data_IF_691581036208
#
_entry.id   IF_691581036208
#
_cell.length_a   1.000
_cell.length_b   1.000
_cell.length_c   1.000
_cell.angle_alpha   90.00
_cell.angle_beta   90.00
_cell.angle_gamma   90.00
#
_symmetry.space_group_name_H-M   'P 1'
#
loop_
_entity.id
_entity.type
_entity.pdbx_description
1 polymer ?
#
# COMPACT_ATOMS: atom_id res chain seq x y z
N UNK A 1 3.51 -23.40 68.74
CA UNK A 1 2.78 -23.54 67.62
C UNK A 1 2.99 -22.83 66.55
N UNK A 2 3.39 -22.95 65.78
CA UNK A 2 2.99 -21.39 64.67
C UNK A 2 2.36 -21.85 63.33
N UNK A 3 1.56 -20.94 63.31
CA UNK A 3 0.75 -21.55 61.64
C UNK A 3 0.95 -21.44 60.46
N UNK A 4 1.36 -22.37 59.37
CA UNK A 4 1.90 -22.07 58.27
C UNK A 4 1.34 -21.20 57.17
N UNK A 5 2.37 -20.40 57.07
CA UNK A 5 1.86 -18.95 55.30
C UNK A 5 1.71 -20.25 54.32
N UNK A 6 0.28 -20.20 54.20
CA UNK A 6 -0.20 -21.30 53.30
C UNK A 6 -0.95 -19.84 51.97
N UNK A 7 -1.06 -18.93 52.58
CA UNK A 7 -2.26 -18.24 51.60
C UNK A 7 -1.36 -17.59 50.40
N UNK A 8 -0.19 -17.57 50.19
CA UNK A 8 0.94 -16.72 48.95
C UNK A 8 1.07 -17.47 47.63
N UNK A 9 -0.04 -18.83 47.46
CA UNK A 9 0.34 -19.57 46.23
C UNK A 9 -0.66 -19.28 45.05
N UNK A 10 -2.00 -18.29 45.62
CA UNK A 10 -3.18 -18.04 44.77
C UNK A 10 -2.21 -16.49 43.75
N UNK A 11 -1.25 -16.01 44.51
CA UNK A 11 -1.48 -14.33 43.55
C UNK A 11 -0.12 -14.65 42.43
N UNK A 12 0.15 -15.47 42.50
CA UNK A 12 1.79 -15.91 41.27
C UNK A 12 1.28 -15.94 40.22
N UNK A 13 -0.15 -16.73 39.43
CA UNK A 13 -0.72 -16.87 38.77
C UNK A 13 -1.33 -15.37 37.90
N UNK A 14 -1.55 -14.35 38.72
CA UNK A 14 -2.38 -13.07 38.23
C UNK A 14 -0.77 -12.29 37.83
N UNK A 15 0.49 -12.51 38.92
CA UNK A 15 1.91 -11.43 37.93
C UNK A 15 2.39 -12.25 37.02
N UNK A 16 1.71 -13.52 36.86
CA UNK A 16 2.76 -13.99 35.39
C UNK A 16 1.63 -13.70 33.93
N UNK A 17 0.11 -13.17 34.75
CA UNK A 17 -0.64 -12.81 33.27
C UNK A 17 -0.48 -11.53 33.49
N UNK A 18 -0.17 -10.81 34.31
CA UNK A 18 0.01 -9.03 34.25
C UNK A 18 1.00 -8.67 33.46
N UNK A 19 1.86 -10.11 33.16
CA UNK A 19 3.34 -9.39 32.61
C UNK A 19 3.07 -10.00 31.04
N UNK A 20 2.55 -10.84 30.73
CA UNK A 20 2.10 -12.16 29.35
C UNK A 20 1.15 -10.92 28.73
N UNK A 21 0.23 -10.28 29.43
CA UNK A 21 -1.18 -9.27 28.72
C UNK A 21 0.02 -8.22 27.71
N UNK A 22 0.54 -7.68 28.10
CA UNK A 22 1.13 -5.88 27.78
C UNK A 22 2.03 -6.63 26.61
N UNK A 23 2.88 -7.94 26.69
CA UNK A 23 3.57 -8.74 25.89
C UNK A 23 2.70 -8.66 24.30
N UNK A 24 1.55 -9.48 24.87
CA UNK A 24 0.68 -10.16 23.73
C UNK A 24 -0.15 -8.93 22.97
N UNK A 25 -0.45 -8.29 23.61
CA UNK A 25 -0.59 -6.89 22.75
C UNK A 25 0.01 -6.43 21.96
N UNK A 26 1.65 -6.24 22.48
CA UNK A 26 2.66 -5.39 21.90
C UNK A 26 2.67 -6.68 19.89
N UNK A 27 2.69 -7.71 20.36
CA UNK A 27 3.02 -8.88 19.09
C UNK A 27 1.61 -8.53 18.12
N UNK A 28 0.49 -8.26 18.47
CA UNK A 28 -0.60 -7.93 18.23
C UNK A 28 -0.83 -6.75 17.25
N UNK A 29 -0.23 -5.47 18.12
CA UNK A 29 -0.12 -4.60 17.28
C UNK A 29 0.63 -4.52 16.05
N UNK A 30 1.67 -5.44 16.56
CA UNK A 30 2.89 -5.55 15.13
C UNK A 30 2.12 -6.03 13.97
N UNK A 31 1.42 -6.90 14.04
CA UNK A 31 1.09 -8.08 13.18
C UNK A 31 -0.06 -7.48 12.36
N UNK A 32 -1.05 -6.55 13.31
CA UNK A 32 -2.46 -5.49 12.73
C UNK A 32 -1.23 -4.45 11.69
N UNK A 33 0.02 -3.83 12.31
CA UNK A 33 1.02 -3.19 11.40
C UNK A 33 1.12 -4.13 9.99
N UNK A 34 1.54 -5.69 10.12
CA UNK A 34 2.13 -5.87 8.92
C UNK A 34 1.06 -5.57 7.95
N UNK A 35 -0.66 -6.31 8.33
CA UNK A 35 -1.70 -6.67 8.13
C UNK A 35 -1.97 -5.38 6.99
N UNK A 36 -1.76 -3.90 7.85
CA UNK A 36 -1.95 -2.60 7.14
C UNK A 36 -1.03 -2.33 6.19
N UNK A 37 -0.37 -3.10 5.79
CA UNK A 37 0.77 -2.77 4.95
C UNK A 37 0.72 -3.56 3.63
N UNK A 38 0.67 -4.75 3.97
CA UNK A 38 -0.26 -5.67 2.78
C UNK A 38 -1.35 -5.34 2.48
N UNK A 39 -2.11 -5.22 3.18
CA UNK A 39 -3.64 -4.48 2.44
C UNK A 39 -3.11 -3.22 1.29
N UNK A 40 -2.50 -2.26 2.09
CA UNK A 40 -1.98 -1.42 1.19
C UNK A 40 -1.13 -1.25 -0.28
N UNK A 41 -0.83 -2.23 -0.36
CA UNK A 41 0.05 -3.05 -1.13
C UNK A 41 -0.92 -3.58 -2.19
N UNK A 42 -1.93 -4.69 -1.67
CA UNK A 42 -2.59 -5.41 -2.50
C UNK A 42 -4.06 -4.47 -3.47
N UNK A 43 -4.27 -2.97 -2.40
CA UNK A 43 -4.66 -1.81 -3.09
C UNK A 43 -4.13 -1.13 -4.02
N UNK A 44 -3.16 -0.80 -3.97
CA UNK A 44 -2.11 -0.30 -4.91
C UNK A 44 -1.94 -1.34 -6.22
N UNK A 45 -1.60 -2.47 -5.93
CA UNK A 45 -1.72 -3.78 -6.70
C UNK A 45 -3.02 -3.18 -7.96
N UNK A 46 -4.10 -3.50 -7.71
CA UNK A 46 -5.46 -3.23 -7.93
C UNK A 46 -5.41 -2.10 -8.70
N UNK A 47 -5.64 -0.93 -7.74
CA UNK A 47 -5.80 0.05 -8.52
C UNK A 47 -4.38 0.33 -9.74
N UNK A 48 -3.67 0.07 -9.57
CA UNK A 48 -2.49 0.41 -10.57
C UNK A 48 -3.03 -1.09 -12.25
N UNK A 49 -3.56 -1.58 -11.71
CA UNK A 49 -4.39 -2.92 -12.81
C UNK A 49 -5.30 -1.78 -13.61
N UNK A 50 -6.22 -1.71 -12.05
CA UNK A 50 -7.20 -1.05 -13.29
C UNK A 50 -7.00 -0.12 -14.12
N UNK A 51 -6.07 0.98 -13.75
CA UNK A 51 -5.45 2.32 -14.35
C UNK A 51 -4.67 1.59 -15.93
N UNK A 52 -4.64 0.78 -15.68
CA UNK A 52 -3.51 0.30 -17.03
C UNK A 52 -4.32 -0.43 -17.77
N UNK A 53 -5.61 -1.39 -17.12
CA UNK A 53 -6.27 -1.82 -18.28
C UNK A 53 -6.92 -0.62 -18.83
N UNK A 54 -7.90 0.43 -18.04
CA UNK A 54 -8.18 1.56 -18.98
C UNK A 54 -7.73 1.85 -19.92
N UNK A 55 -5.83 1.90 -19.59
CA UNK A 55 -5.20 2.36 -20.72
C UNK A 55 -5.07 1.55 -21.83
N UNK A 56 -4.80 1.05 -21.76
CA UNK A 56 -4.81 -0.45 -22.87
C UNK A 56 -5.59 -0.83 -23.61
N UNK A 57 -7.24 -0.17 -22.99
CA UNK A 57 -8.15 -0.39 -24.11
C UNK A 57 -8.79 1.11 -24.52
N UNK A 58 -8.19 2.02 -24.27
CA UNK A 58 -8.28 3.19 -24.87
C UNK A 58 -8.10 3.23 -26.46
N UNK A 59 -8.90 4.19 -26.52
CA UNK A 59 -8.93 4.15 -28.30
C UNK A 59 -7.35 4.29 -29.11
N UNK A 60 -7.05 3.88 -30.15
CA UNK A 60 -6.01 3.47 -31.03
C UNK A 60 -5.60 5.37 -31.64
N UNK A 61 -6.41 6.13 -32.20
CA UNK A 61 -7.07 7.22 -32.79
C UNK A 61 -6.25 8.52 -31.57
N UNK A 62 -6.41 8.39 -30.27
CA UNK A 62 -6.59 9.05 -29.19
C UNK A 62 -4.95 9.01 -28.72
N UNK A 63 -4.20 7.20 -28.44
CA UNK A 63 -3.06 7.35 -28.46
C UNK A 63 -2.09 7.51 -29.38
N UNK A 64 -2.70 7.85 -30.42
CA UNK A 64 -1.66 8.34 -31.61
C UNK A 64 -2.01 10.13 -31.77
N UNK A 65 -2.51 10.53 -30.58
CA UNK A 65 -2.34 11.88 -30.92
C UNK A 65 -1.97 12.38 -29.78
N UNK A 66 -0.68 13.18 -29.26
CA UNK A 66 -0.12 13.81 -28.16
C UNK A 66 -1.10 14.94 -27.74
N UNK A 67 -2.13 15.37 -28.06
CA UNK A 67 -3.40 16.52 -26.89
C UNK A 67 -4.76 14.69 -26.40
N UNK A 68 -4.51 13.87 -27.02
CA UNK A 68 -5.49 13.15 -26.34
C UNK A 68 -4.88 12.25 -25.42
N UNK A 69 -3.64 11.57 -25.81
CA UNK A 69 -2.94 10.84 -24.55
C UNK A 69 -2.70 11.61 -23.10
N UNK A 70 -2.26 12.92 -23.47
CA UNK A 70 -2.62 13.33 -22.06
C UNK A 70 -3.79 13.35 -21.48
N UNK A 71 -5.08 13.41 -21.86
CA UNK A 71 -6.12 13.25 -21.21
C UNK A 71 -6.64 11.64 -20.57
N UNK A 72 -6.24 10.75 -21.58
CA UNK A 72 -6.16 9.44 -21.04
C UNK A 72 -5.24 9.09 -19.51
N UNK A 73 -3.85 9.72 -20.02
CA UNK A 73 -3.47 9.75 -18.59
C UNK A 73 -3.15 10.44 -17.23
N UNK A 74 -4.29 11.31 -17.94
CA UNK A 74 -4.87 12.13 -16.75
C UNK A 74 -5.93 11.35 -15.95
N UNK A 75 -6.95 10.38 -17.33
CA UNK A 75 -7.92 9.56 -16.33
C UNK A 75 -7.19 8.28 -15.48
N UNK A 76 -6.32 8.30 -15.95
CA UNK A 76 -5.67 6.77 -15.54
C UNK A 76 -5.26 7.26 -13.91
N UNK A 77 -4.35 8.67 -13.42
CA UNK A 77 -4.29 8.88 -12.69
C UNK A 77 -5.14 9.32 -11.64
N UNK A 78 -6.65 10.06 -12.05
CA UNK A 78 -7.78 10.15 -11.42
C UNK A 78 -8.26 8.66 -11.17
N UNK A 79 -8.22 7.58 -11.64
CA UNK A 79 -8.56 6.54 -11.22
C UNK A 79 -7.37 5.80 -9.61
N UNK A 80 -6.38 5.84 -10.37
CA UNK A 80 -5.53 5.64 -8.71
C UNK A 80 -5.81 6.32 -7.86
N UNK A 81 -6.41 7.91 -7.75
CA UNK A 81 -6.35 8.82 -6.90
C UNK A 81 -7.94 7.81 -6.05
N UNK A 82 -8.73 8.31 -7.24
CA UNK A 82 -10.04 7.46 -6.28
C UNK A 82 -9.77 6.05 -6.01
N UNK A 83 -8.85 5.21 -5.82
CA UNK A 83 -9.10 4.10 -5.76
C UNK A 83 -8.08 4.06 -3.99
N UNK A 84 -7.14 4.96 -4.31
CA UNK A 84 -6.09 5.57 -3.01
C UNK A 84 -6.52 6.07 -1.99
N UNK A 85 -8.38 7.02 -2.35
CA UNK A 85 -8.79 7.92 -1.48
C UNK A 85 -9.07 7.21 0.05
N UNK A 86 -9.59 6.14 -0.13
CA UNK A 86 -10.02 5.39 1.09
C UNK A 86 -8.50 4.76 1.73
N UNK A 87 -7.57 5.15 1.88
CA UNK A 87 -6.49 4.62 2.20
C UNK A 87 -5.48 5.72 3.10
N UNK A 88 -5.26 5.40 4.60
CA UNK A 88 -4.49 6.33 5.19
C UNK A 88 -2.68 5.98 4.64
N UNK A 89 -2.84 6.68 3.57
CA UNK A 89 -1.44 6.49 3.35
C UNK A 89 -0.24 7.38 3.84
N UNK A 90 -0.65 7.59 5.37
CA UNK A 90 0.13 9.11 6.22
C UNK A 90 0.26 10.08 5.36
N UNK A 91 1.04 10.80 5.99
CA UNK A 91 1.45 12.35 5.26
C UNK A 91 1.85 12.80 3.84
N UNK A 92 2.21 11.46 3.57
CA UNK A 92 2.79 11.74 1.83
C UNK A 92 1.57 11.24 0.52
N UNK A 93 1.78 12.33 -0.24
CA UNK A 93 1.05 11.37 -1.56
C UNK A 93 1.82 10.57 -2.23
N UNK A 94 0.51 9.32 -2.46
CA UNK A 94 1.17 8.43 -3.50
C UNK A 94 1.60 9.20 -4.87
N UNK A 95 3.38 8.45 -5.42
CA UNK A 95 3.85 9.07 -6.67
C UNK A 95 3.27 8.17 -7.52
N UNK A 96 2.33 8.43 -8.51
CA UNK A 96 2.07 7.77 -9.82
C UNK A 96 2.54 8.28 -11.25
N UNK A 97 2.71 7.31 -11.52
CA UNK A 97 3.90 7.14 -12.89
C UNK A 97 3.08 6.22 -14.01
N UNK A 98 3.14 6.93 -15.32
CA UNK A 98 2.08 6.15 -16.46
C UNK A 98 3.11 6.11 -17.26
N UNK A 99 3.08 4.69 -17.84
CA UNK A 99 4.77 4.59 -19.18
C UNK A 99 4.10 3.52 -20.26
N UNK A 100 4.30 4.02 -21.22
CA UNK A 100 4.03 3.49 -22.59
C UNK A 100 4.92 3.20 -22.92
N UNK A 101 5.45 1.69 -23.23
CA UNK A 101 6.71 0.75 -23.73
C UNK A 101 7.72 1.49 -22.78
N UNK A 102 8.05 1.11 -21.84
CA UNK A 102 8.59 2.08 -20.54
C UNK A 102 9.43 3.40 -20.42
N UNK A 103 8.28 4.07 -21.58
CA UNK A 103 8.60 6.02 -22.05
C UNK A 103 7.21 6.59 -21.03
N UNK A 104 7.52 7.93 -21.64
CA UNK A 104 6.90 8.59 -21.35
C UNK A 104 5.32 8.68 -22.32
N UNK A 105 4.17 8.21 -21.97
CA UNK A 105 3.43 9.08 -23.13
C UNK A 105 3.40 9.62 -23.90
N UNK A 106 3.85 9.55 -25.11
CA UNK A 106 3.79 10.88 -25.99
C UNK A 106 2.89 11.40 -26.96
N UNK A 107 2.30 10.08 -27.53
CA UNK A 107 1.21 10.02 -28.49
C UNK A 107 1.56 10.04 -29.66
N UNK A 108 2.97 9.85 -29.85
CA UNK A 108 3.40 9.92 -31.58
C UNK A 108 3.50 8.34 -32.23
N UNK A 109 2.61 7.17 -30.96
CA UNK A 109 3.09 6.00 -31.86
C UNK A 109 2.00 5.01 -30.23
N UNK A 110 1.32 4.12 -31.36
CA UNK A 110 0.48 3.15 -30.06
C UNK A 110 1.73 2.34 -29.69
N UNK A 111 1.30 2.12 -28.32
CA UNK A 111 2.27 1.59 -27.43
C UNK A 111 1.87 0.37 -27.31
N UNK A 112 3.29 -0.99 -27.03
CA UNK A 112 2.88 -2.71 -27.17
C UNK A 112 2.48 -2.75 -25.80
N UNK A 113 3.03 -1.85 -24.75
CA UNK A 113 2.60 -2.40 -23.41
C UNK A 113 2.45 -0.72 -22.95
N UNK A 114 1.35 -1.09 -21.62
CA UNK A 114 0.74 -0.04 -20.67
C UNK A 114 1.65 -0.57 -19.34
N UNK A 115 2.44 0.76 -18.73
CA UNK A 115 2.82 0.05 -17.34
C UNK A 115 1.95 1.38 -16.22
N UNK A 116 1.98 0.83 -14.80
CA UNK A 116 1.45 2.21 -14.58
C UNK A 116 1.90 1.44 -12.88
N UNK A 117 2.75 2.83 -12.39
CA UNK A 117 3.62 2.56 -11.18
C UNK A 117 3.43 3.25 -9.97
N UNK A 118 3.16 3.31 -8.69
CA UNK A 118 2.54 3.36 -8.10
C UNK A 118 3.41 3.53 -6.82
N UNK A 119 3.67 4.46 -6.31
CA UNK A 119 4.91 4.75 -4.85
C UNK A 119 4.14 5.17 -3.70
N UNK A 120 4.14 4.48 -2.26
CA UNK A 120 3.22 4.06 -1.70
C UNK A 120 4.21 4.74 -0.27
N UNK A 121 4.25 5.33 0.82
CA UNK A 121 4.89 5.41 1.64
C UNK A 121 4.14 5.86 3.05
N UNK A 122 4.35 3.88 3.55
CA UNK A 122 3.49 3.79 4.84
C UNK A 122 4.35 4.37 5.67
N UNK A 123 3.89 5.05 6.92
CA UNK A 123 4.43 5.48 8.02
C UNK A 123 4.07 4.70 9.25
N UNK A 124 4.76 4.21 10.41
CA UNK A 124 4.35 3.20 11.50
C UNK A 124 3.76 4.32 12.67
N UNK A 125 2.42 4.11 12.96
CA UNK A 125 2.26 5.08 13.75
C UNK A 125 2.95 5.17 15.65
N UNK A 126 3.16 6.18 15.97
CA UNK A 126 3.97 6.38 17.30
C UNK A 126 3.47 5.48 18.39
N UNK A 127 1.95 4.71 18.45
CA UNK A 127 1.36 4.00 18.91
C UNK A 127 2.26 2.43 18.99
N UNK A 128 2.87 2.25 18.09
CA UNK A 128 3.67 0.54 17.72
C UNK A 128 4.81 1.03 17.83
N UNK A 129 5.85 0.78 19.22
CA UNK A 129 7.05 0.80 19.65
C UNK A 129 8.04 0.29 18.51
N UNK A 130 7.68 -1.27 18.33
CA UNK A 130 8.52 -2.10 17.66
C UNK A 130 9.11 -1.54 16.29
N UNK A 131 7.65 -1.24 15.34
CA UNK A 131 8.22 -0.77 13.95
C UNK A 131 7.86 0.93 13.88
N UNK A 132 8.24 1.41 14.78
CA UNK A 132 8.86 2.45 14.91
C UNK A 132 10.34 2.98 14.87
N UNK A 133 10.79 1.48 16.01
CA UNK A 133 12.72 1.37 16.05
C UNK A 133 13.14 1.19 15.12
N UNK A 134 12.36 0.17 14.10
CA UNK A 134 12.58 -0.44 12.74
C UNK A 134 12.39 -0.01 11.73
N UNK A 135 11.64 0.70 11.42
CA UNK A 135 10.84 1.75 10.17
C UNK A 135 10.64 3.07 10.58
N UNK A 136 11.32 3.97 11.30
CA UNK A 136 11.21 5.52 11.59
C UNK A 136 10.58 6.33 10.66
N UNK A 137 11.70 5.36 9.38
CA UNK A 137 11.83 6.35 8.24
C UNK A 137 10.28 5.88 7.19
N UNK A 138 9.05 5.16 7.50
CA UNK A 138 8.39 4.60 7.07
C UNK A 138 8.91 3.31 5.70
N UNK A 139 8.34 2.47 5.13
CA UNK A 139 8.02 1.53 4.41
C UNK A 139 8.25 2.13 3.35
N UNK A 140 8.37 2.02 2.25
CA UNK A 140 8.12 2.06 0.57
C UNK A 140 7.84 0.60 0.51
N UNK A 141 6.06 1.17 -0.67
CA UNK A 141 5.88 0.15 -1.51
C UNK A 141 5.40 0.31 -2.58
N UNK A 142 6.14 -0.26 -3.86
CA UNK A 142 5.93 -0.02 -5.12
C UNK A 142 4.87 -0.84 -5.94
N UNK A 143 4.06 -0.24 -6.44
CA UNK A 143 3.12 -1.64 -6.89
C UNK A 143 2.88 -1.47 -8.59
N UNK A 144 3.18 -2.53 -9.25
CA UNK A 144 3.41 -2.32 -10.53
C UNK A 144 2.25 -3.16 -11.42
N UNK A 145 1.67 -2.60 -12.19
CA UNK A 145 0.87 -3.39 -13.35
C UNK A 145 1.25 -3.06 -14.73
N UNK A 146 1.62 -3.96 -15.41
CA UNK A 146 1.83 -3.87 -16.63
C UNK A 146 0.79 -4.52 -18.34
N UNK A 147 0.39 -4.00 -18.86
CA UNK A 147 -1.08 -4.95 -19.67
C UNK A 147 -0.19 -5.04 -20.94
N UNK A 148 -0.41 -5.22 -21.99
CA UNK A 148 -0.13 -5.36 -23.42
C UNK A 148 -1.39 -4.59 -23.68
N UNK A 149 -1.22 -3.51 -24.97
CA UNK A 149 -2.46 -2.66 -25.59
C UNK A 149 -2.74 -3.16 -26.87
N UNK A 150 -4.30 -2.77 -26.40
CA UNK A 150 -5.29 -3.70 -26.87
C UNK A 150 -6.67 -3.17 -28.10
N UNK A 151 -6.15 -1.77 -27.78
CA UNK A 151 -7.73 -0.61 -27.94
C UNK A 151 -7.49 -0.92 -29.69
N UNK A 152 -8.05 -0.67 -29.70
CA UNK A 152 -8.71 -0.70 -31.94
C UNK A 152 -8.34 0.84 -32.39
#
# INVERSE_FOLDING_TARGET
MKPHRRAARRGSVLIELSLALPALCLIMLNLIFVGVVLFNYEMGLKAAHDAASYLASAEQRDMKNSAAVGGHVAVARAIVAEELQLLSLGPYPPSITVSCNMATCSGYSVPSTVSVTIEMRVVPSSLIPLSSLFFSEGITLTAVSTLRYIGT
#
